data_IF_498123540246
#
_entry.id   IF_498123540246
#
_cell.length_a   1.000
_cell.length_b   1.000
_cell.length_c   1.000
_cell.angle_alpha   90.00
_cell.angle_beta   90.00
_cell.angle_gamma   90.00
#
_symmetry.space_group_name_H-M   'P 1'
#
loop_
_entity.id
_entity.type
_entity.pdbx_description
1 polymer ?
#
# COMPACT_ATOMS: atom_id res chain seq x y z
N UNK A 1 2.52 57.11 8.98
CA UNK A 1 2.68 55.93 8.33
C UNK A 1 3.72 55.26 8.25
N UNK A 2 4.12 54.52 9.36
CA UNK A 2 5.17 53.76 9.67
C UNK A 2 5.19 52.60 8.75
N UNK A 3 5.97 52.10 7.88
CA UNK A 3 5.66 50.73 7.42
C UNK A 3 5.85 49.37 8.14
N UNK A 4 4.83 48.88 8.72
CA UNK A 4 5.00 47.38 9.70
C UNK A 4 5.51 46.73 8.46
N UNK A 5 6.96 46.48 8.80
CA UNK A 5 7.42 45.18 8.16
C UNK A 5 7.67 44.41 9.12
N UNK A 6 6.83 43.59 9.73
CA UNK A 6 6.67 42.33 10.00
C UNK A 6 7.13 41.06 9.53
N UNK A 7 8.21 40.34 10.23
CA UNK A 7 8.34 39.02 10.25
C UNK A 7 8.58 38.09 9.09
N UNK A 8 9.27 38.20 7.85
CA UNK A 8 9.53 36.94 7.25
C UNK A 8 10.83 36.77 8.00
N UNK A 9 11.05 35.11 7.75
CA UNK A 9 12.13 34.28 8.22
C UNK A 9 12.55 34.55 7.45
N UNK A 10 14.04 34.81 7.22
CA UNK A 10 14.84 34.83 6.32
C UNK A 10 15.48 33.76 5.10
N UNK A 11 15.21 33.93 3.99
CA UNK A 11 16.03 32.95 2.98
C UNK A 11 17.29 32.29 3.86
N UNK A 12 17.62 32.74 4.44
CA UNK A 12 19.15 32.23 4.60
C UNK A 12 18.73 31.36 6.35
N UNK A 13 18.00 31.73 7.06
CA UNK A 13 17.46 31.04 8.34
C UNK A 13 16.85 29.82 7.51
N UNK A 14 15.78 29.99 6.31
CA UNK A 14 15.04 28.57 5.93
C UNK A 14 16.03 27.87 5.88
N UNK A 15 17.35 28.03 4.82
CA UNK A 15 18.02 27.00 4.46
C UNK A 15 18.85 26.22 5.74
N UNK A 16 19.29 27.19 6.34
CA UNK A 16 19.73 26.76 7.83
C UNK A 16 19.02 25.91 8.24
N UNK A 17 17.39 25.90 8.68
CA UNK A 17 16.78 25.18 8.93
C UNK A 17 16.85 23.74 8.41
N UNK A 18 16.45 23.52 7.04
CA UNK A 18 16.29 22.46 6.51
C UNK A 18 17.76 21.45 6.40
N UNK A 19 18.81 22.57 6.48
CA UNK A 19 20.54 21.69 6.68
C UNK A 19 20.32 20.89 7.67
N UNK A 20 20.15 21.58 8.65
CA UNK A 20 20.24 20.86 10.22
C UNK A 20 19.11 19.68 10.53
N UNK A 21 18.10 20.01 9.45
CA UNK A 21 16.76 18.90 9.52
C UNK A 21 17.11 17.75 8.95
N UNK A 22 18.04 18.14 7.76
CA UNK A 22 18.98 16.88 6.80
C UNK A 22 20.12 16.55 7.78
N UNK A 23 21.05 17.10 8.50
CA UNK A 23 21.82 16.64 9.30
C UNK A 23 21.41 15.91 10.44
N UNK A 24 20.88 16.00 10.63
CA UNK A 24 19.99 15.18 12.07
C UNK A 24 20.23 16.05 13.41
N UNK A 25 20.87 17.33 13.56
CA UNK A 25 21.14 18.32 14.58
C UNK A 25 19.96 18.69 15.31
N UNK A 26 19.76 18.10 16.44
CA UNK A 26 18.73 18.26 17.41
C UNK A 26 18.41 19.47 18.18
N UNK A 27 19.60 19.58 18.92
CA UNK A 27 20.26 20.36 19.06
C UNK A 27 20.14 22.34 18.87
N UNK A 28 20.85 22.63 17.48
CA UNK A 28 20.42 23.10 16.14
C UNK A 28 19.71 24.09 15.96
N UNK A 29 18.74 22.40 15.62
CA UNK A 29 17.61 22.85 15.12
C UNK A 29 16.14 23.30 15.90
N UNK A 30 16.24 22.74 17.40
CA UNK A 30 16.20 23.43 18.20
C UNK A 30 16.16 24.68 18.59
N UNK A 31 17.96 25.03 18.79
CA UNK A 31 17.68 26.72 18.91
C UNK A 31 17.35 27.57 17.61
N UNK A 32 17.15 27.15 16.34
CA UNK A 32 16.68 27.78 15.19
C UNK A 32 15.37 28.17 15.31
N UNK A 33 15.00 27.04 15.68
CA UNK A 33 13.24 26.76 15.47
C UNK A 33 13.12 27.55 16.99
N UNK A 34 13.80 28.03 17.84
CA UNK A 34 13.11 29.09 19.30
C UNK A 34 12.82 30.44 18.54
N UNK A 35 13.54 30.67 17.77
CA UNK A 35 14.33 32.18 17.26
C UNK A 35 13.21 32.36 16.31
N UNK A 36 12.34 31.69 15.45
CA UNK A 36 11.37 32.31 14.55
C UNK A 36 10.20 32.25 15.00
N UNK A 37 9.34 32.75 14.02
CA UNK A 37 8.03 32.76 14.27
C UNK A 37 6.98 31.49 13.85
N UNK A 38 8.02 30.64 13.59
CA UNK A 38 7.73 29.04 13.63
C UNK A 38 7.06 28.32 14.92
N UNK A 39 7.67 29.41 16.13
CA UNK A 39 7.39 28.71 17.06
C UNK A 39 5.40 28.77 17.22
N UNK A 40 4.86 30.33 16.68
CA UNK A 40 3.42 30.41 16.87
C UNK A 40 2.35 30.14 15.93
N UNK A 41 3.08 30.59 14.53
CA UNK A 41 2.28 30.08 13.33
C UNK A 41 2.98 29.52 12.08
N UNK A 42 3.77 28.67 12.32
CA UNK A 42 3.61 27.59 11.28
C UNK A 42 2.70 27.10 11.14
N UNK A 43 2.37 27.51 9.74
CA UNK A 43 1.24 27.01 8.64
C UNK A 43 2.08 26.06 8.55
N UNK A 44 1.15 25.04 8.00
CA UNK A 44 1.38 23.32 7.51
C UNK A 44 2.01 23.35 6.53
N UNK A 45 1.99 24.21 5.51
CA UNK A 45 3.17 24.24 5.01
C UNK A 45 5.16 24.45 5.05
N UNK A 46 5.35 24.80 6.48
CA UNK A 46 6.41 24.97 6.36
C UNK A 46 7.07 23.56 7.46
N UNK A 47 5.95 23.29 8.32
CA UNK A 47 6.20 21.56 9.06
C UNK A 47 6.40 20.70 7.69
N UNK A 48 5.22 20.86 6.78
CA UNK A 48 5.76 19.86 6.14
C UNK A 48 6.76 19.85 4.99
N UNK A 49 7.42 20.93 4.97
CA UNK A 49 9.06 20.97 4.19
C UNK A 49 10.27 20.46 5.24
N UNK A 50 9.99 20.89 6.22
CA UNK A 50 10.79 20.14 7.36
C UNK A 50 10.87 18.98 7.28
N UNK A 51 9.39 17.98 7.49
CA UNK A 51 9.21 16.43 7.07
C UNK A 51 9.74 16.18 6.14
N UNK A 52 9.38 16.67 5.13
CA UNK A 52 10.09 16.30 3.84
C UNK A 52 11.68 16.02 4.10
N UNK A 53 12.10 17.06 4.08
CA UNK A 53 13.26 16.78 4.23
C UNK A 53 14.19 16.21 5.46
N UNK A 54 14.08 16.03 6.45
CA UNK A 54 14.29 15.05 7.48
C UNK A 54 14.10 13.74 6.96
N UNK A 55 12.85 13.04 6.11
CA UNK A 55 12.54 12.06 5.65
C UNK A 55 13.11 11.73 4.21
N UNK A 56 13.53 12.69 3.41
CA UNK A 56 14.14 12.29 2.60
C UNK A 56 15.93 11.86 3.09
N UNK A 57 16.58 12.56 4.09
CA UNK A 57 17.41 12.93 4.76
C UNK A 57 17.59 10.82 5.90
N UNK A 58 16.63 10.78 6.41
CA UNK A 58 16.38 9.40 6.83
C UNK A 58 17.23 9.70 8.42
N UNK A 59 16.78 10.70 8.36
CA UNK A 59 16.51 11.81 9.93
C UNK A 59 15.36 10.92 10.66
N UNK A 60 15.25 10.04 11.56
CA UNK A 60 14.13 9.28 12.07
C UNK A 60 13.86 9.93 13.56
N UNK A 61 15.16 10.35 14.07
CA UNK A 61 15.25 10.89 15.48
C UNK A 61 14.61 12.31 15.30
N UNK A 62 15.04 13.13 14.55
CA UNK A 62 14.34 14.51 13.71
C UNK A 62 13.13 14.50 13.65
N UNK A 63 12.44 12.98 12.49
CA UNK A 63 11.16 13.21 12.31
C UNK A 63 10.26 13.21 13.56
N UNK A 64 10.60 12.04 14.67
CA UNK A 64 10.17 11.96 16.23
C UNK A 64 9.94 13.44 16.88
N UNK A 65 11.35 14.06 16.75
CA UNK A 65 11.48 15.44 17.53
C UNK A 65 10.02 16.43 17.14
N UNK A 66 10.29 16.66 15.38
CA UNK A 66 9.19 17.56 14.59
C UNK A 66 7.65 17.13 15.28
N UNK A 67 7.36 15.59 15.07
CA UNK A 67 6.09 15.53 15.64
C UNK A 67 5.79 15.58 16.74
N UNK A 68 6.37 15.22 17.79
CA UNK A 68 6.08 15.95 19.19
C UNK A 68 5.92 17.30 19.64
N UNK A 69 7.04 18.10 18.67
CA UNK A 69 6.97 19.71 18.89
C UNK A 69 5.28 20.08 17.46
N UNK A 70 5.63 19.43 16.94
CA UNK A 70 3.34 19.80 16.19
C UNK A 70 2.76 18.67 15.91
N UNK A 71 1.89 18.58 17.10
CA UNK A 71 1.18 16.98 17.52
C UNK A 71 -0.10 16.93 16.86
N UNK A 72 -0.43 18.11 16.27
CA UNK A 72 -1.56 18.20 15.13
C UNK A 72 -1.74 18.24 14.02
N UNK A 73 -0.40 18.14 13.30
CA UNK A 73 -0.06 18.12 11.88
C UNK A 73 -0.60 16.35 11.43
N UNK A 74 -0.99 16.72 10.65
CA UNK A 74 -1.90 15.62 9.82
C UNK A 74 -1.37 15.49 8.22
N UNK A 75 -1.16 14.13 7.81
CA UNK A 75 -0.61 14.03 6.46
C UNK A 75 -1.69 13.76 5.56
N UNK A 76 -2.48 14.51 5.64
CA UNK A 76 -3.26 14.73 4.09
C UNK A 76 -3.03 15.81 3.08
N UNK A 77 -3.24 14.92 2.10
CA UNK A 77 -2.46 15.39 0.69
C UNK A 77 -0.84 15.14 0.70
N UNK A 78 -0.11 14.75 1.59
CA UNK A 78 1.49 14.46 2.04
C UNK A 78 2.12 13.92 0.63
N UNK A 79 2.33 14.18 -0.62
CA UNK A 79 2.40 13.81 -1.63
C UNK A 79 4.21 13.63 -1.50
N UNK A 80 4.59 14.63 -1.12
CA UNK A 80 6.59 14.88 -0.72
C UNK A 80 6.77 13.87 0.07
N UNK A 81 5.99 13.34 1.19
CA UNK A 81 6.48 13.23 2.15
C UNK A 81 6.65 11.57 1.75
N UNK A 82 5.35 11.00 1.33
CA UNK A 82 5.27 9.62 0.69
C UNK A 82 5.82 9.34 -0.73
N UNK A 83 6.75 10.36 -1.27
CA UNK A 83 7.31 10.32 -2.34
C UNK A 83 9.01 10.31 -2.02
N UNK A 84 9.14 10.69 -0.37
CA UNK A 84 10.48 10.71 -0.09
C UNK A 84 10.68 9.43 0.59
N UNK A 85 9.57 8.26 1.09
CA UNK A 85 9.64 7.08 1.97
C UNK A 85 10.04 5.98 0.50
N UNK A 86 9.04 6.49 -0.47
CA UNK A 86 9.41 5.76 -1.87
C UNK A 86 10.49 5.86 -2.09
N UNK A 87 11.27 6.68 -2.02
CA UNK A 87 12.71 6.71 -2.58
C UNK A 87 13.66 6.53 -1.95
N UNK A 88 13.72 6.43 -0.36
CA UNK A 88 14.81 5.93 0.29
C UNK A 88 14.32 4.72 1.21
N UNK A 89 13.28 4.19 1.00
CA UNK A 89 12.38 3.34 1.62
C UNK A 89 13.04 2.84 3.47
N UNK A 90 13.02 4.14 4.01
CA UNK A 90 12.96 3.92 4.95
C UNK A 90 11.60 3.59 5.89
N UNK A 91 11.93 2.10 6.14
CA UNK A 91 10.48 1.36 7.23
C UNK A 91 10.67 2.20 8.26
N UNK A 92 11.90 2.72 9.32
CA UNK A 92 11.84 3.04 10.33
C UNK A 92 10.88 4.05 10.49
N UNK A 93 11.12 5.70 9.37
CA UNK A 93 10.55 6.77 8.99
C UNK A 93 9.69 6.58 9.29
N UNK A 94 8.74 5.77 8.49
CA UNK A 94 7.27 5.26 7.98
C UNK A 94 6.84 4.33 9.33
N UNK A 95 7.69 3.66 10.10
CA UNK A 95 6.45 3.26 11.32
C UNK A 95 6.72 4.56 12.49
N UNK A 96 7.50 5.40 12.69
CA UNK A 96 7.59 7.02 12.94
C UNK A 96 5.97 7.41 12.55
N UNK A 97 5.94 7.63 11.57
CA UNK A 97 5.26 8.61 10.73
C UNK A 97 2.99 7.96 10.96
N UNK A 98 3.15 6.44 10.70
CA UNK A 98 2.60 5.53 10.77
C UNK A 98 1.65 5.76 12.26
N UNK A 99 2.51 5.90 13.33
CA UNK A 99 2.61 6.02 14.75
C UNK A 99 1.60 7.32 15.33
N UNK A 100 2.35 8.50 14.49
CA UNK A 100 1.59 9.52 14.62
C UNK A 100 0.20 10.11 13.75
N UNK A 101 0.09 9.51 12.36
CA UNK A 101 -1.07 9.34 11.46
C UNK A 101 -1.31 8.00 11.13
N UNK A 102 -1.99 7.21 11.60
CA UNK A 102 -2.28 5.50 11.71
C UNK A 102 -2.81 5.44 9.33
N UNK A 103 -4.07 7.02 9.37
CA UNK A 103 -4.41 7.49 8.07
C UNK A 103 -3.38 7.35 6.90
N UNK A 104 -2.00 7.41 7.14
CA UNK A 104 -0.86 7.80 6.77
C UNK A 104 -0.91 6.48 5.37
N UNK A 105 -1.14 4.98 6.02
CA UNK A 105 -0.80 4.02 5.22
C UNK A 105 -2.20 4.25 4.15
N UNK A 106 -3.14 4.41 3.93
CA UNK A 106 -4.04 4.27 3.27
C UNK A 106 -4.68 5.52 2.66
N UNK A 107 -3.42 6.02 2.34
CA UNK A 107 -3.44 7.69 1.43
C UNK A 107 -3.32 6.97 0.03
N UNK A 108 -5.20 7.28 -0.54
CA UNK A 108 -5.67 7.67 -1.39
C UNK A 108 -4.96 8.55 -2.15
N UNK A 109 -4.31 8.19 -3.94
CA UNK A 109 -4.02 9.23 -4.73
C UNK A 109 -4.10 9.72 -6.37
N UNK A 110 -4.69 10.61 -6.85
CA UNK A 110 -4.70 10.66 -8.24
C UNK A 110 -6.31 10.36 -8.25
N UNK A 111 -7.47 10.61 -7.66
CA UNK A 111 -8.89 10.65 -7.62
C UNK A 111 -9.07 8.51 -7.49
N UNK A 112 -8.30 8.35 -6.13
CA UNK A 112 -8.04 6.72 -6.79
C UNK A 112 -7.69 5.83 -7.39
N UNK A 113 -6.99 6.55 -8.16
CA UNK A 113 -6.14 5.60 -9.16
C UNK A 113 -4.91 5.46 -8.94
N UNK A 114 -4.47 5.74 -7.77
CA UNK A 114 -3.10 4.99 -6.69
C UNK A 114 -3.18 5.58 -5.41
N UNK A 115 -2.84 4.27 -4.96
CA UNK A 115 -2.58 4.64 -3.49
C UNK A 115 -1.16 4.46 -2.67
N UNK A 116 -0.70 5.17 -1.63
CA UNK A 116 0.78 4.24 -1.10
C UNK A 116 1.30 3.14 -1.44
N UNK A 117 0.13 2.10 -1.03
CA UNK A 117 0.79 1.04 -0.95
C UNK A 117 0.72 0.49 -2.38
N UNK A 118 -0.15 0.72 -3.72
CA UNK A 118 -0.13 0.63 -4.97
C UNK A 118 1.20 0.81 -5.07
N UNK A 119 1.47 2.59 -5.35
CA UNK A 119 2.90 2.68 -5.41
C UNK A 119 4.31 2.30 -4.92
N UNK A 120 4.27 2.12 -3.99
CA UNK A 120 5.43 0.77 -3.16
C UNK A 120 5.20 -0.40 -3.70
N UNK A 121 3.87 -1.19 -3.62
CA UNK A 121 3.86 -2.29 -4.76
C UNK A 121 4.77 -2.49 -6.34
N UNK A 122 5.08 -0.95 -6.74
CA UNK A 122 5.57 -0.85 -8.12
C UNK A 122 6.88 -0.71 -8.31
N UNK A 123 7.34 -0.64 -7.03
CA UNK A 123 8.95 -0.04 -6.64
C UNK A 123 9.52 -1.58 -6.64
N UNK A 124 10.92 -2.01 -7.21
CA UNK A 124 11.76 -3.35 -7.08
C UNK A 124 11.60 -3.71 -5.52
N UNK A 125 11.52 -4.78 -5.29
CA UNK A 125 11.37 -5.49 -4.13
C UNK A 125 12.84 -5.74 -3.12
N UNK A 126 13.93 -5.54 -3.66
CA UNK A 126 15.34 -5.44 -3.35
C UNK A 126 14.75 -4.14 -2.69
N UNK A 127 13.97 -3.05 -2.96
CA UNK A 127 14.30 -1.87 -2.15
C UNK A 127 12.71 -1.57 -1.15
N UNK A 128 11.77 -2.11 -1.57
CA UNK A 128 10.13 -1.75 -1.02
C UNK A 128 10.06 -2.01 -0.28
N UNK A 129 10.16 -3.79 0.16
CA UNK A 129 9.70 -4.82 1.13
C UNK A 129 9.29 -4.56 2.48
N UNK A 130 10.67 -3.93 3.21
CA UNK A 130 10.14 -3.19 4.03
C UNK A 130 9.22 -2.50 4.94
N UNK A 131 9.16 -1.05 3.83
CA UNK A 131 7.95 -0.42 3.84
C UNK A 131 6.78 -1.15 3.53
N UNK A 132 6.98 -2.45 2.76
CA UNK A 132 5.45 -2.86 2.07
C UNK A 132 4.65 -3.92 3.64
N UNK A 133 5.80 -3.92 4.31
CA UNK A 133 5.45 -4.82 5.75
C UNK A 133 4.90 -3.55 6.61
N UNK A 134 5.25 -2.37 6.68
CA UNK A 134 5.03 -1.49 7.56
C UNK A 134 3.84 -1.10 7.10
N UNK A 135 3.56 -0.53 5.88
CA UNK A 135 2.16 -0.31 5.16
C UNK A 135 1.04 -1.65 5.77
N UNK A 136 1.49 -2.55 5.06
CA UNK A 136 0.16 -3.61 5.54
C UNK A 136 -0.10 -4.43 7.37
N UNK A 137 0.91 -3.90 7.86
CA UNK A 137 0.72 -4.23 9.48
C UNK A 137 -0.08 -2.89 10.01
N UNK A 138 0.23 -1.74 9.01
CA UNK A 138 -0.72 -0.25 9.89
C UNK A 138 -2.56 -0.40 8.70
N UNK A 139 -2.65 -1.62 8.61
CA UNK A 139 -4.19 -1.94 7.86
C UNK A 139 -4.26 -0.94 6.89
N UNK A 140 -2.90 -0.65 5.75
CA UNK A 140 -3.12 0.07 4.67
C UNK A 140 -4.74 -0.74 3.43
N UNK A 141 -5.24 0.14 3.02
CA UNK A 141 -6.44 -0.61 2.35
C UNK A 141 -5.45 -1.18 0.61
N UNK A 142 -5.79 -2.59 1.01
CA UNK A 142 -4.90 -3.22 0.01
C UNK A 142 -5.84 -2.95 -1.30
N UNK A 143 -6.73 -2.78 -1.64
CA UNK A 143 -8.31 -2.76 -2.59
C UNK A 143 -8.15 -0.95 -3.04
N UNK A 144 -7.59 -0.15 -2.76
CA UNK A 144 -7.25 1.14 -3.27
C UNK A 144 -6.47 1.28 -4.48
N UNK A 145 -6.96 2.16 -5.23
CA UNK A 145 -5.97 2.24 -5.96
C UNK A 145 -6.25 1.25 -7.54
N UNK A 146 -6.23 1.88 -8.76
CA UNK A 146 -6.47 1.15 -10.35
C UNK A 146 -7.55 0.48 -10.60
N UNK A 147 -8.73 0.98 -10.12
CA UNK A 147 -10.01 0.70 -10.11
C UNK A 147 -10.48 -0.59 -9.79
N UNK A 148 -11.84 -1.07 -10.56
CA UNK A 148 -12.33 -2.48 -10.08
C UNK A 148 -11.61 -3.01 -10.41
N UNK A 149 -11.27 -4.16 -9.40
CA UNK A 149 -10.22 -5.87 -9.81
C UNK A 149 -8.59 -4.98 -10.23
N UNK A 150 -8.36 -3.93 -9.23
CA UNK A 150 -7.13 -3.21 -9.19
C UNK A 150 -6.55 -3.78 -7.61
N UNK A 151 -5.96 -2.50 -7.18
CA UNK A 151 -5.52 -2.43 -5.95
C UNK A 151 -3.84 -3.16 -5.56
N UNK A 152 -3.56 -2.92 -4.58
CA UNK A 152 -2.25 -3.49 -4.28
C UNK A 152 -2.02 -4.60 -4.96
N UNK A 153 -2.68 -6.07 -5.12
CA UNK A 153 -2.27 -7.05 -5.37
C UNK A 153 -2.02 -7.43 -7.10
N UNK A 154 -2.54 -6.63 -7.64
CA UNK A 154 -2.57 -6.05 -9.18
C UNK A 154 -1.30 -5.53 -9.09
N UNK A 155 -1.04 -4.38 -8.63
CA UNK A 155 0.43 -3.74 -8.63
C UNK A 155 1.60 -4.60 -8.01
N UNK A 156 1.39 -5.08 -7.15
CA UNK A 156 2.75 -6.53 -6.39
C UNK A 156 2.78 -7.65 -7.87
N UNK A 157 1.88 -7.82 -8.44
CA UNK A 157 2.28 -9.03 -8.95
C UNK A 157 2.94 -8.41 -10.49
N UNK A 158 2.71 -7.01 -10.84
CA UNK A 158 3.12 -6.39 -11.84
C UNK A 158 4.88 -5.79 -11.58
N UNK A 159 5.03 -5.45 -10.23
CA UNK A 159 6.28 -5.16 -9.88
C UNK A 159 6.51 -6.40 -9.25
N UNK A 160 6.45 -7.96 -9.81
CA UNK A 160 7.59 -8.67 -8.92
C UNK A 160 7.46 -8.94 -7.50
N UNK A 161 6.96 -8.49 -6.77
CA UNK A 161 6.77 -8.46 -5.82
C UNK A 161 6.85 -9.91 -4.95
N UNK A 162 7.90 -10.49 -3.48
CA UNK A 162 7.72 -11.99 -3.15
C UNK A 162 6.92 -12.43 -3.17
N UNK A 163 6.64 -14.02 -3.08
CA UNK A 163 5.43 -14.26 -2.38
C UNK A 163 4.84 -14.03 -1.06
N UNK A 164 5.71 -13.65 -0.09
CA UNK A 164 5.28 -13.43 1.12
C UNK A 164 4.78 -12.12 1.20
N UNK A 165 4.81 -11.48 0.51
CA UNK A 165 3.84 -9.76 0.06
C UNK A 165 2.89 -10.07 -0.29
N UNK A 166 2.80 -11.55 -0.97
CA UNK A 166 1.53 -11.10 -2.16
C UNK A 166 0.43 -12.05 -1.61
N UNK A 167 1.09 -13.07 -0.65
CA UNK A 167 0.66 -14.08 0.37
C UNK A 167 -0.57 -12.52 1.12
N UNK A 168 0.44 -11.61 2.18
CA UNK A 168 0.04 -10.87 3.36
C UNK A 168 -1.05 -9.66 2.62
N UNK A 169 -1.08 -9.62 1.57
CA UNK A 169 -1.93 -8.87 0.58
C UNK A 169 -3.12 -9.44 0.74
N UNK A 170 -3.37 -10.44 0.24
CA UNK A 170 -4.15 -11.43 0.49
C UNK A 170 -5.02 -11.70 1.82
N UNK A 171 -3.84 -12.37 2.55
CA UNK A 171 -4.68 -12.02 3.74
C UNK A 171 -5.35 -11.14 4.17
N UNK A 172 -4.94 -10.17 4.19
CA UNK A 172 -5.55 -8.71 4.66
C UNK A 172 -6.36 -8.12 3.46
N UNK A 173 -6.94 -9.04 2.79
CA UNK A 173 -8.64 -8.89 2.36
C UNK A 173 -8.10 -8.14 0.74
N UNK A 174 -6.93 -8.73 0.02
CA UNK A 174 -7.12 -8.41 -1.04
C UNK A 174 -7.68 -9.02 -2.36
N UNK A 175 -8.41 -8.39 -3.13
CA UNK A 175 -9.33 -9.25 -3.94
C UNK A 175 -8.50 -10.29 -4.93
N UNK A 176 -9.12 -11.57 -5.29
CA UNK A 176 -8.38 -12.13 -6.07
C UNK A 176 -9.51 -12.47 -6.84
N UNK A 177 -9.49 -11.76 -8.18
CA UNK A 177 -10.03 -12.02 -9.65
C UNK A 177 -9.57 -12.00 -10.55
N UNK A 178 -10.41 -12.47 -11.45
CA UNK A 178 -9.67 -12.67 -13.03
C UNK A 178 -8.76 -12.01 -13.52
N UNK A 179 -8.89 -10.40 -13.25
CA UNK A 179 -7.68 -9.34 -13.85
C UNK A 179 -6.46 -9.90 -12.65
N UNK A 180 -6.45 -10.54 -11.49
CA UNK A 180 -5.00 -10.18 -10.90
C UNK A 180 -4.69 -11.79 -11.07
N UNK A 181 -5.30 -13.07 -11.73
CA UNK A 181 -4.96 -14.05 -12.03
C UNK A 181 -4.50 -13.97 -13.25
N UNK A 182 -5.04 -13.39 -14.07
CA UNK A 182 -4.67 -13.05 -15.65
C UNK A 182 -3.28 -12.18 -15.73
N UNK A 183 -2.77 -11.51 -14.73
CA UNK A 183 -1.80 -10.98 -14.33
C UNK A 183 -0.82 -11.79 -14.07
N UNK A 184 -1.26 -12.47 -13.10
CA UNK A 184 -0.09 -13.68 -12.57
C UNK A 184 0.36 -14.71 -13.26
N UNK A 185 -0.79 -14.88 -14.61
CA UNK A 185 -0.17 -15.67 -15.50
C UNK A 185 0.61 -15.53 -16.75
N UNK A 186 0.41 -14.03 -17.13
CA UNK A 186 1.36 -13.29 -17.59
C UNK A 186 2.24 -13.12 -17.58
N UNK A 187 2.83 -12.85 -16.18
CA UNK A 187 3.97 -12.25 -15.35
C UNK A 187 4.82 -13.83 -15.07
N UNK A 188 4.15 -15.31 -15.09
CA UNK A 188 4.33 -16.29 -15.14
C UNK A 188 4.64 -16.88 -13.57
N UNK A 189 3.92 -15.76 -13.01
CA UNK A 189 4.30 -16.06 -11.37
C UNK A 189 3.68 -17.34 -10.56
N UNK A 190 4.22 -18.55 -11.21
CA UNK A 190 4.09 -19.78 -10.66
C UNK A 190 4.03 -20.17 -9.20
N UNK A 191 4.96 -19.46 -8.84
CA UNK A 191 5.35 -19.20 -7.26
C UNK A 191 4.31 -18.73 -6.77
N UNK A 192 3.04 -18.23 -6.74
CA UNK A 192 1.95 -17.42 -6.01
C UNK A 192 0.78 -18.06 -6.81
N UNK A 193 0.68 -18.31 -7.99
CA UNK A 193 -0.72 -18.97 -8.84
C UNK A 193 -1.35 -20.24 -7.75
N UNK A 194 -0.72 -21.14 -7.11
CA UNK A 194 -1.33 -22.23 -6.21
C UNK A 194 -2.45 -21.18 -5.21
N UNK A 195 -1.58 -20.42 -4.92
CA UNK A 195 -2.48 -19.89 -3.32
C UNK A 195 -3.40 -18.61 -3.66
N UNK A 196 -3.12 -18.18 -5.13
CA UNK A 196 -4.18 -17.09 -5.64
C UNK A 196 -5.51 -18.08 -6.12
N UNK A 197 -5.19 -18.93 -7.20
CA UNK A 197 -6.22 -19.87 -7.27
C UNK A 197 -7.25 -20.08 -6.23
N UNK A 198 -6.69 -20.85 -5.12
CA UNK A 198 -7.66 -21.14 -3.94
C UNK A 198 -8.28 -20.22 -2.83
N UNK A 199 -7.60 -18.86 -3.25
CA UNK A 199 -8.59 -17.85 -2.82
C UNK A 199 -9.09 -16.83 -3.59
N UNK A 200 -8.94 -17.66 -4.82
CA UNK A 200 -9.87 -17.14 -6.22
C UNK A 200 -11.48 -16.96 -5.64
N UNK A 201 -12.10 -15.49 -6.06
CA UNK A 201 -13.66 -15.61 -6.22
C UNK A 201 -13.96 -15.15 -7.55
N UNK A 202 -13.55 -16.37 -8.11
CA UNK A 202 -14.56 -15.94 -10.08
C UNK A 202 -15.94 -16.30 -10.03
N UNK A 203 -16.57 -15.58 -10.44
CA UNK A 203 -17.97 -15.21 -10.15
C UNK A 203 -19.21 -15.98 -11.01
N UNK A 204 -18.41 -16.76 -12.06
CA UNK A 204 -19.10 -17.83 -12.72
C UNK A 204 -18.10 -18.59 -13.92
N UNK A 205 -19.02 -19.12 -14.57
CA UNK A 205 -18.47 -20.61 -15.07
C UNK A 205 -17.24 -19.53 -16.63
N UNK A 206 -18.04 -18.47 -16.91
CA UNK A 206 -17.06 -17.44 -17.76
C UNK A 206 -15.78 -16.82 -17.78
N UNK A 207 -15.99 -16.48 -16.52
CA UNK A 207 -14.20 -16.16 -15.91
C UNK A 207 -13.44 -17.21 -15.53
N UNK A 208 -14.16 -18.35 -15.50
CA UNK A 208 -13.25 -19.39 -15.60
C UNK A 208 -12.85 -20.31 -16.87
N UNK A 209 -13.49 -20.39 -17.80
CA UNK A 209 -13.07 -20.38 -19.01
C UNK A 209 -12.43 -19.29 -19.80
N UNK A 210 -12.35 -18.18 -19.86
CA UNK A 210 -11.66 -16.86 -19.75
C UNK A 210 -10.26 -17.32 -18.90
N UNK A 211 -10.27 -17.75 -18.15
CA UNK A 211 -8.77 -17.83 -17.08
C UNK A 211 -8.36 -18.86 -17.59
N UNK A 212 -9.10 -20.17 -18.33
CA UNK A 212 -8.23 -21.14 -19.42
C UNK A 212 -7.20 -20.94 -20.12
N UNK A 213 -8.34 -20.48 -20.83
CA UNK A 213 -7.61 -19.51 -22.50
C UNK A 213 -6.37 -18.35 -22.23
N UNK A 214 -6.57 -17.77 -20.97
CA UNK A 214 -5.63 -16.82 -20.62
C UNK A 214 -4.58 -17.88 -20.35
N UNK A 215 -5.03 -18.67 -19.91
CA UNK A 215 -2.97 -19.69 -19.34
C UNK A 215 -2.56 -20.28 -21.08
N UNK A 216 -3.49 -20.86 -21.66
CA UNK A 216 -3.25 -21.27 -22.59
C UNK A 216 -2.74 -20.34 -23.31
N UNK A 217 -2.85 -19.12 -23.93
CA UNK A 217 -2.33 -18.05 -24.43
C UNK A 217 -1.02 -17.51 -23.60
N UNK A 218 -0.39 -18.46 -22.88
CA UNK A 218 1.23 -17.65 -22.11
C UNK A 218 2.09 -19.05 -22.64
N UNK A 219 1.58 -20.43 -23.55
CA UNK A 219 2.10 -21.13 -24.19
C UNK A 219 3.16 -22.07 -22.69
N UNK A 220 2.75 -21.86 -21.42
CA UNK A 220 3.31 -22.46 -20.51
C UNK A 220 2.34 -23.61 -19.69
N UNK A 221 3.10 -24.78 -20.31
CA UNK A 221 2.35 -26.07 -19.82
C UNK A 221 2.20 -25.99 -18.03
N UNK A 222 2.79 -25.91 -17.56
CA UNK A 222 2.55 -25.64 -16.27
C UNK A 222 1.66 -25.00 -15.28
N UNK A 223 1.62 -23.69 -15.72
CA UNK A 223 0.73 -23.10 -15.32
C UNK A 223 -0.95 -23.78 -16.24
N UNK A 224 -0.93 -24.07 -17.44
CA UNK A 224 -1.95 -24.51 -17.91
C UNK A 224 -2.41 -25.52 -17.26
N UNK A 225 -1.75 -26.55 -16.27
CA UNK A 225 -2.22 -27.44 -16.02
C UNK A 225 -2.41 -27.18 -14.88
N UNK A 226 -1.63 -25.96 -14.02
CA UNK A 226 -2.15 -26.15 -12.85
C UNK A 226 -4.16 -24.73 -12.75
N UNK A 227 -4.17 -24.15 -13.73
CA UNK A 227 -5.44 -23.53 -13.55
C UNK A 227 -6.36 -24.85 -14.56
N UNK A 228 -6.13 -25.93 -15.21
CA UNK A 228 -7.08 -26.94 -15.53
C UNK A 228 -7.46 -27.66 -14.50
N UNK A 229 -6.39 -28.19 -13.48
CA UNK A 229 -6.60 -28.81 -12.13
C UNK A 229 -7.59 -28.07 -11.34
N UNK A 230 -6.90 -26.53 -11.05
CA UNK A 230 -8.43 -26.03 -10.39
C UNK A 230 -9.82 -25.87 -11.04
N UNK A 231 -9.50 -26.00 -12.26
CA UNK A 231 -11.38 -25.90 -12.55
C UNK A 231 -11.74 -27.04 -12.70
N UNK A 232 -11.36 -28.19 -12.65
CA UNK A 232 -11.63 -30.07 -12.48
C UNK A 232 -12.40 -29.99 -11.05
N UNK A 233 -11.22 -29.38 -10.24
CA UNK A 233 -11.80 -29.55 -8.35
C UNK A 233 -12.77 -28.61 -8.04
N UNK A 234 -12.97 -27.47 -8.84
CA UNK A 234 -14.10 -26.61 -8.67
C UNK A 234 -15.15 -27.05 -8.94
N UNK A 235 -15.63 -28.09 -10.58
CA UNK A 235 -16.48 -28.81 -11.00
C UNK A 235 -17.42 -29.78 -10.20
N UNK A 236 -16.27 -30.73 -9.35
CA UNK A 236 -16.43 -31.71 -8.79
C UNK A 236 -16.76 -31.05 -7.43
N UNK A 237 -16.41 -29.73 -7.14
CA UNK A 237 -17.10 -29.10 -5.67
C UNK A 237 -18.60 -28.77 -5.99
N UNK A 238 -18.78 -28.46 -7.26
CA UNK A 238 -20.30 -28.06 -7.25
C UNK A 238 -21.37 -29.53 -7.59
N UNK A 239 -20.75 -30.13 -8.68
CA UNK A 239 -21.38 -31.75 -8.19
C UNK A 239 -21.55 -32.79 -7.15
N UNK A 240 -20.72 -32.08 -6.26
CA UNK A 240 -20.89 -32.70 -4.52
C UNK A 240 -22.04 -32.15 -3.91
N UNK A 241 -21.84 -30.33 -4.08
CA UNK A 241 -22.91 -29.78 -3.65
C UNK A 241 -24.61 -30.42 -3.91
N UNK A 242 -24.47 -30.25 -5.49
CA UNK A 242 -26.23 -30.63 -5.66
C UNK A 242 -25.99 -32.24 -5.63
N UNK A 243 -25.64 -33.16 -5.63
CA UNK A 243 -25.80 -34.40 -5.19
C UNK A 243 -26.12 -34.61 -3.55
N UNK A 244 -25.54 -33.79 -2.36
CA UNK A 244 -26.03 -33.46 -0.94
C UNK A 244 -27.31 -32.81 -0.74
N UNK A 245 -27.17 -31.26 -1.44
CA UNK A 245 -28.74 -30.48 -1.32
C UNK A 245 -30.13 -31.25 -2.22
N UNK A 246 -29.72 -32.05 -2.75
CA UNK A 246 -31.33 -32.62 -3.05
C UNK A 246 -31.94 -33.46 -2.52
N UNK A 247 -30.79 -34.31 -1.20
CA UNK A 247 -31.49 -35.17 -0.16
C UNK A 247 -32.04 -34.51 0.93
N UNK A 248 -32.53 -33.11 1.21
CA UNK A 248 -32.75 -32.63 2.26
C UNK A 248 -34.25 -31.73 1.96
N UNK A 249 -35.25 -32.27 1.65
CA UNK A 249 -36.60 -32.00 2.36
C UNK A 249 -36.85 -32.38 3.25
N UNK A 250 -36.64 -31.50 4.41
CA UNK A 250 -36.79 -31.08 5.74
C UNK A 250 -38.05 -31.03 5.88
N UNK A 251 -39.50 -30.88 5.04
CA UNK A 251 -40.75 -31.04 4.95
C UNK A 251 -41.13 -32.20 4.93
N UNK A 252 -40.92 -33.06 4.67
CA UNK A 252 -41.20 -34.68 4.54
C UNK A 252 -41.51 -35.72 5.91
N UNK A 253 -40.95 -34.60 6.60
CA UNK A 253 -40.89 -35.71 8.68
C UNK A 253 -42.12 -35.49 9.26
N UNK A 254 -43.18 -34.30 8.83
CA UNK A 254 -44.03 -34.30 9.44
C UNK A 254 -45.91 -34.86 9.22
N UNK A 255 -45.52 -35.86 8.71
CA UNK A 255 -46.96 -36.75 7.65
C UNK A 255 -46.53 -38.02 8.23
N UNK A 256 -46.22 -38.16 9.21
CA UNK A 256 -46.56 -40.06 10.07
C UNK A 256 -46.74 -39.33 11.59
#
# INVERSE_FOLDING_TARGET
MEANSQGKVSEHDRAAILEKCSSGDIALLQKLLEGTELQHHSGPTAVRRLLAATVASKQTTTVKYLLEKYPTYSFNEEFEIIKSILDNANAETLRVLCSHDPRLASISMDYGMRSFLTDACARPPEHIVAVLHVLLDNNADVNDGLGPGGGALYAALLGAQPPIIIERIVQNGGEVSFRTLSVALQKERLDVLPNLLRESRLRNSKELEDLVQCAKGTGNEEAITMVQDFWIAQRDRQETKHATGTTKMWWQRWKA
#
